data_IF_884111856154
#
_entry.id   IF_884111856154
#
_cell.length_a   1.000
_cell.length_b   1.000
_cell.length_c   1.000
_cell.angle_alpha   90.00
_cell.angle_beta   90.00
_cell.angle_gamma   90.00
#
_symmetry.space_group_name_H-M   'P 1'
#
loop_
_entity.id
_entity.type
_entity.pdbx_description
1 polymer ?
#
# COMPACT_ATOMS: atom_id res chain seq x y z
N UNK A 1 -17.34 -4.13 6.48
CA UNK A 1 -16.16 -4.21 6.06
C UNK A 1 -15.43 -3.10 6.41
N UNK A 2 -14.86 -3.35 7.51
CA UNK A 2 -13.96 -2.11 7.98
C UNK A 2 -12.56 -2.96 8.10
N UNK A 3 -12.91 -4.02 8.28
CA UNK A 3 -11.64 -4.90 7.97
C UNK A 3 -10.41 -4.84 7.05
N UNK A 4 -10.39 -4.28 6.05
CA UNK A 4 -9.29 -4.13 4.93
C UNK A 4 -8.67 -2.71 4.97
N UNK A 5 -9.53 -1.40 5.45
CA UNK A 5 -9.14 -0.55 5.40
C UNK A 5 -8.38 0.00 6.80
N UNK A 6 -9.04 -0.76 7.78
CA UNK A 6 -7.89 -1.29 9.35
C UNK A 6 -6.84 -1.87 8.54
N UNK A 7 -6.62 -2.72 8.01
CA UNK A 7 -5.34 -3.18 7.62
C UNK A 7 -4.22 -2.23 6.49
N UNK A 8 -4.62 -1.31 5.82
CA UNK A 8 -4.19 -1.01 5.36
C UNK A 8 -3.44 0.48 5.81
N UNK A 9 -4.03 1.02 7.35
CA UNK A 9 -3.88 1.69 7.88
C UNK A 9 -2.51 1.32 8.80
N UNK A 10 -2.50 0.13 9.28
CA UNK A 10 -1.95 -0.60 10.24
C UNK A 10 -0.42 -0.68 9.35
N UNK A 11 -1.13 -1.05 8.02
CA UNK A 11 0.74 -1.15 7.29
C UNK A 11 0.94 -0.27 6.76
N UNK A 12 0.80 1.32 6.76
CA UNK A 12 0.99 2.62 6.42
C UNK A 12 1.39 2.82 7.89
N UNK A 13 1.31 2.37 9.02
CA UNK A 13 1.80 2.64 10.12
C UNK A 13 3.11 2.34 10.60
N UNK A 14 3.10 1.07 9.95
CA UNK A 14 4.20 -0.08 10.11
C UNK A 14 5.30 0.33 9.17
N UNK A 15 4.98 1.20 7.97
CA UNK A 15 5.91 1.36 6.77
C UNK A 15 6.51 2.71 7.14
N UNK A 16 6.05 4.11 7.99
CA UNK A 16 6.36 4.97 8.28
C UNK A 16 7.53 4.93 9.78
N UNK A 17 7.03 3.51 10.52
CA UNK A 17 8.12 3.41 11.83
C UNK A 17 9.45 2.59 11.21
N UNK A 18 9.31 2.14 9.98
CA UNK A 18 10.54 1.28 9.68
C UNK A 18 10.97 2.41 9.21
N UNK A 19 11.08 3.19 8.21
CA UNK A 19 11.11 4.31 7.53
C UNK A 19 11.93 5.06 8.28
N UNK A 20 11.30 5.33 9.47
CA UNK A 20 12.07 6.29 10.31
C UNK A 20 13.07 5.47 10.53
N UNK A 21 13.06 4.02 11.31
CA UNK A 21 14.31 3.60 11.74
C UNK A 21 15.38 3.23 11.45
N UNK A 22 15.08 3.28 9.91
CA UNK A 22 16.55 3.13 8.69
C UNK A 22 16.79 4.55 8.60
N UNK A 23 16.08 5.83 8.24
CA UNK A 23 16.42 7.20 8.65
C UNK A 23 17.58 7.14 10.19
N UNK A 24 17.22 6.97 11.00
CA UNK A 24 18.22 7.15 12.53
C UNK A 24 19.25 6.29 11.75
N UNK A 25 19.12 5.02 11.37
CA UNK A 25 20.40 4.09 10.93
C UNK A 25 21.34 5.12 10.00
N UNK A 26 20.58 5.78 8.93
CA UNK A 26 21.67 6.66 8.14
C UNK A 26 22.18 7.71 8.86
N UNK A 27 21.91 8.49 9.67
CA UNK A 27 22.14 9.69 10.77
C UNK A 27 23.84 9.08 11.38
N UNK A 28 23.07 7.29 12.04
CA UNK A 28 24.50 6.93 13.10
C UNK A 28 25.63 6.53 12.22
N UNK A 29 25.69 5.71 10.86
CA UNK A 29 26.50 5.49 9.69
C UNK A 29 27.36 6.64 9.69
N UNK A 30 26.71 7.90 8.97
CA UNK A 30 26.91 9.41 8.63
C UNK A 30 28.05 9.57 9.92
N UNK A 31 27.51 9.64 10.86
CA UNK A 31 27.98 9.98 12.26
C UNK A 31 29.61 9.36 12.87
N UNK A 32 29.20 8.21 12.63
CA UNK A 32 30.71 7.17 13.11
C UNK A 32 31.64 7.57 11.69
N UNK A 33 31.48 8.24 10.54
CA UNK A 33 32.03 8.15 9.63
C UNK A 33 33.12 9.14 9.95
N UNK A 34 32.13 10.47 10.46
CA UNK A 34 32.87 11.92 10.90
C UNK A 34 33.44 11.95 11.80
N UNK A 35 33.45 10.76 13.32
CA UNK A 35 34.43 10.34 14.16
C UNK A 35 35.47 9.84 13.78
N UNK A 36 35.57 9.05 12.92
CA UNK A 36 36.73 8.36 12.28
C UNK A 36 38.01 8.96 11.98
N UNK A 37 37.01 10.06 10.94
CA UNK A 37 38.47 11.02 10.56
C UNK A 37 38.72 12.66 11.19
N UNK A 38 38.01 12.41 12.41
CA UNK A 38 38.73 13.35 13.06
C UNK A 38 39.48 12.83 14.20
N UNK A 39 39.84 11.76 14.41
CA UNK A 39 40.62 10.81 15.29
C UNK A 39 42.15 10.55 14.54
N UNK A 40 42.21 10.78 13.41
CA UNK A 40 43.22 10.17 12.60
C UNK A 40 43.78 11.46 12.83
N UNK A 41 44.06 12.71 13.00
CA UNK A 41 44.90 13.46 12.71
C UNK A 41 46.08 13.87 13.94
N UNK A 42 46.15 13.34 14.93
CA UNK A 42 46.68 13.96 16.11
C UNK A 42 48.21 12.19 16.04
N UNK A 43 48.72 12.18 15.87
CA UNK A 43 50.00 11.25 16.05
C UNK A 43 51.07 11.55 14.86
N UNK A 44 51.57 13.01 15.44
CA UNK A 44 53.41 12.80 15.07
C UNK A 44 54.29 12.23 16.10
N UNK A 45 54.63 10.80 15.15
CA UNK A 45 55.94 10.98 15.42
C UNK A 45 56.26 9.50 16.56
N UNK A 46 56.69 8.66 14.93
CA UNK A 46 58.10 6.74 15.51
C UNK A 46 57.61 5.86 14.64
N UNK A 47 58.91 6.11 13.77
CA UNK A 47 58.83 4.61 13.25
C UNK A 47 58.44 3.36 13.06
N UNK A 48 58.40 3.12 11.91
CA UNK A 48 58.46 1.42 11.55
C UNK A 48 57.63 0.19 12.04
N UNK A 49 56.36 -0.04 11.46
CA UNK A 49 56.10 -1.41 11.30
C UNK A 49 55.16 -1.68 10.18
N UNK A 50 55.57 -2.89 9.08
CA UNK A 50 54.49 -2.69 7.92
C UNK A 50 53.63 -3.89 7.97
N UNK A 51 53.11 -4.14 9.01
CA UNK A 51 51.64 -5.41 9.55
C UNK A 51 50.21 -4.54 9.95
N UNK A 52 49.52 -4.20 9.28
CA UNK A 52 48.05 -4.52 9.81
C UNK A 52 47.10 -3.69 8.34
N UNK A 53 46.82 -4.11 7.34
CA UNK A 53 46.27 -3.61 6.51
C UNK A 53 44.36 -3.94 6.86
N UNK A 54 44.18 -3.45 8.10
CA UNK A 54 42.52 -2.89 8.10
C UNK A 54 42.30 -1.73 7.49
N UNK A 55 42.58 -1.13 6.28
CA UNK A 55 41.27 0.03 5.97
C UNK A 55 40.09 -0.51 5.45
N UNK A 56 39.46 -0.54 6.57
CA UNK A 56 37.93 -0.55 6.43
C UNK A 56 37.56 0.25 5.21
N UNK A 57 37.27 0.21 4.24
CA UNK A 57 36.92 1.23 2.96
C UNK A 57 36.07 2.36 3.57
N UNK A 58 36.44 3.32 3.39
CA UNK A 58 35.60 4.31 3.36
C UNK A 58 34.12 4.41 2.60
N UNK A 59 34.79 3.80 1.21
CA UNK A 59 33.32 2.85 0.45
C UNK A 59 32.40 2.34 1.15
N UNK A 60 32.48 1.31 1.91
CA UNK A 60 31.71 0.12 2.04
C UNK A 60 30.74 1.14 3.10
N UNK A 61 30.92 1.74 3.81
CA UNK A 61 30.39 3.32 4.72
C UNK A 61 29.39 3.75 3.96
N UNK A 62 29.94 4.11 2.71
CA UNK A 62 29.55 5.45 1.76
C UNK A 62 28.53 4.24 0.98
N UNK A 63 28.77 3.45 0.76
CA UNK A 63 27.45 2.30 0.02
C UNK A 63 26.73 2.05 0.95
N UNK A 64 26.62 1.60 2.04
CA UNK A 64 26.06 1.36 3.22
C UNK A 64 24.75 2.26 3.42
N UNK A 65 25.35 3.39 3.45
CA UNK A 65 24.45 4.65 3.74
C UNK A 65 23.69 5.02 2.54
N UNK A 66 24.24 5.09 1.32
CA UNK A 66 23.40 5.01 0.05
C UNK A 66 22.51 3.91 -0.36
N UNK A 67 22.80 2.71 0.13
CA UNK A 67 21.92 2.11 -0.29
C UNK A 67 20.60 1.66 1.27
N UNK A 68 20.73 2.27 2.22
CA UNK A 68 20.16 3.09 3.45
C UNK A 68 19.40 3.82 2.65
N UNK A 69 19.86 4.88 1.96
CA UNK A 69 18.97 5.79 1.64
C UNK A 69 17.69 5.53 0.50
N UNK A 70 18.84 4.40 -0.46
CA UNK A 70 17.44 3.80 -1.60
C UNK A 70 16.49 3.02 -0.77
N UNK A 71 16.50 2.16 0.04
CA UNK A 71 15.94 1.99 1.13
C UNK A 71 14.68 3.00 1.53
N UNK A 72 15.34 3.82 2.01
CA UNK A 72 14.17 5.14 2.64
C UNK A 72 13.15 5.28 1.42
N UNK A 73 13.69 6.25 0.41
CA UNK A 73 13.06 6.54 -1.21
C UNK A 73 12.10 5.41 -1.29
N UNK A 74 12.59 3.87 -1.41
CA UNK A 74 11.13 2.75 -1.79
C UNK A 74 10.21 3.12 -0.82
N UNK A 75 10.28 2.89 0.62
CA UNK A 75 9.16 3.50 1.70
C UNK A 75 7.90 4.39 1.23
N UNK A 76 9.14 5.74 1.30
CA UNK A 76 8.06 6.64 0.91
C UNK A 76 7.08 6.57 -0.05
N UNK A 77 8.05 5.87 -1.88
CA UNK A 77 6.66 5.50 -2.68
C UNK A 77 5.84 4.28 -2.48
N UNK A 78 6.22 3.42 -1.27
CA UNK A 78 5.39 2.78 -0.92
C UNK A 78 4.33 3.13 -0.09
N UNK A 79 4.73 4.25 0.68
CA UNK A 79 3.57 5.16 1.24
C UNK A 79 2.69 5.68 0.75
N UNK A 80 2.83 6.24 -0.59
CA UNK A 80 2.72 6.85 -1.36
C UNK A 80 1.49 6.64 -2.34
N UNK A 81 1.54 5.15 -2.71
CA UNK A 81 0.92 4.02 -2.97
C UNK A 81 -0.34 4.04 -2.35
N UNK A 82 0.37 3.23 -1.51
CA UNK A 82 -0.75 2.91 0.08
C UNK A 82 -1.91 4.21 0.30
N UNK A 83 -1.26 5.24 0.71
CA UNK A 83 -2.20 6.36 0.53
C UNK A 83 -3.22 6.55 -0.45
N UNK A 84 -2.64 6.61 -1.52
CA UNK A 84 -3.19 6.60 -2.62
C UNK A 84 -4.76 5.35 -2.61
N UNK A 85 -4.32 4.04 -2.42
CA UNK A 85 -4.91 3.21 -2.66
C UNK A 85 -6.13 3.14 -1.59
N UNK A 86 -5.83 3.71 -0.51
CA UNK A 86 -6.85 4.23 0.77
C UNK A 86 -7.72 5.14 0.29
N UNK A 87 -7.25 5.71 -0.43
CA UNK A 87 -8.20 7.12 -1.24
C UNK A 87 -8.84 6.55 -1.67
N UNK A 88 -8.67 6.19 -2.63
CA UNK A 88 -9.91 5.07 -4.04
C UNK A 88 -10.32 4.60 -3.22
N UNK A 89 -10.18 3.60 -2.24
CA UNK A 89 -11.09 2.11 -1.92
C UNK A 89 -12.17 3.21 -0.76
N UNK A 90 -11.50 4.36 -0.06
CA UNK A 90 -13.39 5.12 0.43
C UNK A 90 -13.89 6.13 -0.64
N UNK A 91 -13.42 6.35 -1.38
CA UNK A 91 -13.91 6.95 -2.66
C UNK A 91 -14.96 6.45 -2.98
N UNK A 92 -14.99 4.66 -3.31
CA UNK A 92 -15.54 3.69 -4.09
C UNK A 92 -16.31 3.45 -3.47
N UNK A 93 -16.28 3.38 -2.26
CA UNK A 93 -17.37 3.28 -0.68
C UNK A 93 -18.22 4.20 -0.88
N UNK A 94 -17.58 5.18 -0.61
CA UNK A 94 -18.96 6.79 -0.40
C UNK A 94 -19.80 6.34 -2.21
N UNK A 95 -19.26 6.55 -3.27
CA UNK A 95 -19.80 6.16 -4.57
C UNK A 95 -21.11 4.95 -4.33
N UNK A 96 -20.66 3.70 -4.05
CA UNK A 96 -21.46 2.95 -4.33
C UNK A 96 -22.38 3.47 -2.51
N UNK A 97 -21.94 3.30 -1.55
CA UNK A 97 -23.62 3.82 -1.20
C UNK A 97 -23.86 4.85 -1.58
N UNK A 98 -23.88 5.74 -2.06
CA UNK A 98 -24.81 7.21 -2.70
C UNK A 98 -25.83 6.32 -3.60
N UNK A 99 -25.13 5.62 -4.62
CA UNK A 99 -25.73 5.26 -5.69
C UNK A 99 -27.08 3.73 -4.82
N UNK A 100 -26.63 3.24 -3.99
CA UNK A 100 -27.96 2.36 -3.15
C UNK A 100 -28.49 3.49 -2.97
N UNK A 101 -27.95 4.31 -1.64
CA UNK A 101 -29.45 5.51 -1.32
C UNK A 101 -30.07 5.28 -2.21
N UNK A 102 -29.68 6.34 -3.96
CA UNK A 102 -30.34 6.77 -5.11
C UNK A 102 -31.26 5.74 -5.23
N UNK A 103 -30.71 4.47 -5.49
CA UNK A 103 -31.66 2.97 -5.79
C UNK A 103 -33.04 2.77 -4.86
N UNK A 104 -32.58 2.73 -3.52
CA UNK A 104 -33.68 2.72 -2.40
C UNK A 104 -34.52 3.70 -2.64
N UNK A 105 -34.08 5.01 -2.47
CA UNK A 105 -34.97 6.10 -2.30
C UNK A 105 -35.88 6.29 -3.85
N UNK A 106 -35.67 5.86 -5.28
CA UNK A 106 -36.44 5.58 -5.94
C UNK A 106 -37.06 4.56 -6.04
N UNK A 107 -37.10 3.43 -5.55
CA UNK A 107 -37.74 2.20 -5.19
C UNK A 107 -38.39 2.65 -3.75
N UNK A 108 -38.62 3.13 -2.74
CA UNK A 108 -39.61 3.76 -2.02
C UNK A 108 -40.83 4.68 -2.85
N UNK A 109 -39.92 5.68 -3.37
CA UNK A 109 -40.85 6.10 -4.39
C UNK A 109 -41.72 5.55 -5.35
N UNK A 110 -41.55 4.52 -5.73
CA UNK A 110 -42.19 3.68 -7.08
C UNK A 110 -42.87 2.86 -6.15
N UNK A 111 -42.64 2.34 -4.82
CA UNK A 111 -43.80 1.63 -4.07
C UNK A 111 -44.71 3.06 -3.96
N UNK A 112 -44.92 3.70 -3.23
CA UNK A 112 -45.75 4.75 -3.26
C UNK A 112 -46.72 5.56 -3.92
N UNK A 113 -46.29 5.64 -5.17
CA UNK A 113 -46.42 5.74 -6.63
C UNK A 113 -47.96 4.48 -6.95
N UNK A 114 -47.25 2.92 -6.77
CA UNK A 114 -48.04 2.13 -7.18
C UNK A 114 -49.10 1.92 -5.87
N UNK A 115 -48.77 2.39 -4.97
CA UNK A 115 -50.05 2.13 -3.65
C UNK A 115 -50.70 3.15 -4.01
N UNK A 116 -50.64 4.50 -4.80
CA UNK A 116 -51.63 5.99 -5.41
C UNK A 116 -52.63 5.11 -6.15
N UNK A 117 -52.12 4.15 -7.18
CA UNK A 117 -53.15 4.01 -8.70
C UNK A 117 -54.59 3.11 -8.05
N UNK A 118 -55.30 3.78 -9.10
CA UNK A 118 -56.59 4.09 -9.14
C UNK A 118 -57.11 3.00 -10.09
N UNK A 119 -56.09 2.98 -10.82
CA UNK A 119 -57.28 2.56 -12.53
C UNK A 119 -57.33 1.59 -12.82
N UNK A 120 -57.36 1.05 -13.61
CA UNK A 120 -58.35 -0.53 -14.63
C UNK A 120 -56.90 -1.27 -14.43
N UNK A 121 -55.54 -1.20 -14.71
CA UNK A 121 -55.00 -2.27 -14.64
C UNK A 121 -54.61 -2.71 -13.68
N UNK A 122 -54.85 -3.41 -12.87
CA UNK A 122 -54.39 -3.83 -11.38
C UNK A 122 -53.14 -5.15 -11.60
N UNK A 123 -53.43 -5.48 -12.95
CA UNK A 123 -52.64 -7.05 -13.29
C UNK A 123 -51.22 -6.35 -12.98
N UNK A 124 -51.00 -5.49 -13.66
CA UNK A 124 -49.95 -5.03 -14.26
C UNK A 124 -49.12 -4.04 -12.62
N UNK A 125 -49.57 -3.58 -12.23
CA UNK A 125 -49.37 -3.09 -11.18
C UNK A 125 -48.97 -4.01 -9.89
N UNK A 126 -49.65 -5.29 -9.84
CA UNK A 126 -49.37 -6.00 -8.98
C UNK A 126 -48.42 -6.85 -9.32
N UNK A 127 -47.67 -6.45 -10.62
CA UNK A 127 -46.67 -7.60 -10.68
C UNK A 127 -45.52 -6.51 -10.45
N UNK A 128 -45.60 -5.17 -10.83
CA UNK A 128 -44.65 -4.17 -10.43
C UNK A 128 -44.50 -3.97 -9.08
N UNK A 129 -45.34 -4.02 -8.55
CA UNK A 129 -45.28 -4.19 -6.72
C UNK A 129 -44.70 -5.22 -5.73
N UNK A 130 -44.73 -6.42 -7.10
CA UNK A 130 -43.86 -8.11 -6.30
C UNK A 130 -42.64 -7.47 -7.08
N UNK A 131 -42.39 -6.87 -8.10
CA UNK A 131 -40.51 -6.83 -8.67
C UNK A 131 -39.98 -5.51 -7.53
N UNK A 132 -41.19 -4.60 -7.30
CA UNK A 132 -40.46 -3.52 -6.68
C UNK A 132 -40.50 -3.85 -4.98
N UNK A 133 -41.07 -5.03 -4.59
CA UNK A 133 -40.76 -5.42 -3.18
C UNK A 133 -39.67 -6.29 -2.93
N UNK A 134 -38.90 -6.99 -4.10
CA UNK A 134 -38.16 -8.03 -3.92
C UNK A 134 -36.70 -6.86 -3.52
N UNK A 135 -36.21 -7.85 -2.51
CA UNK A 135 -34.78 -7.25 -2.01
C UNK A 135 -33.87 -7.72 -2.84
N UNK A 136 -32.79 -6.27 -3.09
CA UNK A 136 -31.51 -6.74 -3.85
C UNK A 136 -30.49 -7.37 -2.86
N UNK A 137 -29.98 -8.13 -2.85
CA UNK A 137 -29.11 -8.96 -2.30
C UNK A 137 -27.81 -7.65 -2.26
N UNK A 138 -27.59 -6.87 -1.30
CA UNK A 138 -26.25 -5.94 -1.80
C UNK A 138 -24.89 -6.77 -1.49
N UNK A 139 -24.81 -8.12 -1.71
CA UNK A 139 -24.01 -9.10 -1.99
C UNK A 139 -22.68 -8.30 -2.60
N UNK A 140 -21.18 -8.08 -1.45
CA UNK A 140 -20.38 -7.06 -2.31
C UNK A 140 -19.69 -7.81 -3.61
N UNK A 141 -20.12 -9.19 -3.79
CA UNK A 141 -19.80 -9.80 -4.86
C UNK A 141 -20.67 -9.23 -6.09
N UNK A 142 -20.26 -7.82 -6.37
CA UNK A 142 -20.37 -7.21 -7.73
C UNK A 142 -19.48 -8.54 -8.60
N UNK A 143 -20.41 -9.41 -9.60
CA UNK A 143 -19.57 -10.30 -10.00
C UNK A 143 -19.11 -9.45 -11.03
N UNK A 144 -17.37 -9.11 -10.98
CA UNK A 144 -16.70 -8.85 -11.48
C UNK A 144 -17.11 -9.41 -12.87
N UNK A 145 -17.12 -8.52 -14.06
CA UNK A 145 -16.68 -8.95 -15.40
C UNK A 145 -15.50 -9.81 -15.26
N UNK A 146 -15.76 -10.78 -16.14
CA UNK A 146 -14.56 -11.96 -16.44
C UNK A 146 -13.34 -10.96 -16.58
N UNK A 147 -12.80 -10.26 -15.91
CA UNK A 147 -11.39 -10.05 -15.49
C UNK A 147 -10.37 -10.97 -16.21
N UNK A 148 -9.39 -11.50 -16.76
CA UNK A 148 -8.37 -12.46 -16.52
C UNK A 148 -7.63 -11.96 -15.06
N UNK A 149 -8.00 -12.96 -14.25
CA UNK A 149 -7.04 -13.04 -13.02
C UNK A 149 -5.62 -12.21 -13.39
N UNK A 150 -5.06 -11.76 -13.58
CA UNK A 150 -3.56 -11.45 -13.70
C UNK A 150 -2.91 -12.27 -12.37
N UNK A 151 -2.40 -13.52 -13.49
CA UNK A 151 -2.19 -14.50 -12.70
C UNK A 151 -0.45 -13.89 -12.45
N UNK A 152 -0.54 -13.42 -10.85
CA UNK A 152 0.60 -13.34 -9.96
C UNK A 152 1.76 -13.87 -10.04
N UNK A 153 1.91 -14.60 -11.00
CA UNK A 153 3.03 -15.48 -11.29
C UNK A 153 4.68 -14.53 -10.58
N UNK A 154 4.79 -14.15 -9.77
CA UNK A 154 6.32 -13.81 -9.37
C UNK A 154 7.06 -15.19 -9.68
N UNK A 155 7.31 -15.66 -10.58
CA UNK A 155 8.53 -16.76 -10.97
C UNK A 155 9.34 -16.00 -9.61
N UNK A 156 10.16 -16.37 -8.76
CA UNK A 156 11.13 -16.35 -8.35
C UNK A 156 12.10 -17.41 -8.94
N UNK A 157 12.44 -17.28 -10.20
CA UNK A 157 13.78 -17.22 -10.75
C UNK A 157 14.97 -17.45 -9.85
N UNK A 158 14.87 -18.05 -9.01
CA UNK A 158 16.35 -18.60 -8.07
C UNK A 158 17.72 -19.27 -9.00
N UNK A 159 17.97 -18.30 -10.25
CA UNK A 159 18.88 -18.93 -10.63
C UNK A 159 20.30 -18.13 -11.53
N UNK A 160 19.99 -16.59 -10.77
CA UNK A 160 21.27 -15.67 -10.42
C UNK A 160 22.12 -16.17 -9.18
N UNK A 161 22.44 -17.27 -8.49
CA UNK A 161 23.48 -17.04 -7.34
C UNK A 161 24.47 -18.04 -7.97
N UNK A 162 24.82 -18.52 -8.91
CA UNK A 162 25.65 -18.83 -9.52
C UNK A 162 26.82 -18.75 -10.46
N UNK A 163 26.79 -17.84 -10.86
CA UNK A 163 28.01 -17.07 -11.63
C UNK A 163 28.58 -16.34 -11.58
N UNK A 164 30.30 -16.66 -10.56
CA UNK A 164 31.57 -16.21 -10.29
C UNK A 164 32.05 -17.05 -9.42
N UNK A 165 32.49 -17.53 -10.55
CA UNK A 165 33.60 -18.62 -9.85
C UNK A 165 34.24 -18.83 -11.03
N UNK A 166 35.64 -17.67 -11.50
CA UNK A 166 37.27 -18.28 -11.87
C UNK A 166 38.03 -16.51 -11.58
#
# INVERSE_FOLDING_TARGET
MEMDEERIGLVLLRASELRSKIANCIHKTTSTQNQIQSDGNNLNRGANDPSSSSMGSNDDADEEAEALLNICYAFDSLEAQLASFQALQQQQQYEREAVIGEIEYSRKMLLRKIGEYTGEHLDVIREAEAFASMKVEHSNELLLPPYPTRSRSLVLDNSDLNRFSY
#
